data_IF_224866210387
#
_entry.id   IF_224866210387
#
_cell.length_a   1.000
_cell.length_b   1.000
_cell.length_c   1.000
_cell.angle_alpha   90.00
_cell.angle_beta   90.00
_cell.angle_gamma   90.00
#
_symmetry.space_group_name_H-M   'P 1'
#
loop_
_entity.id
_entity.type
_entity.pdbx_description
1 polymer ?
#
# COMPACT_ATOMS: atom_id res chain seq x y z
N UNK A 1 7.97 3.37 -8.19
CA UNK A 1 7.77 1.89 -9.30
C UNK A 1 8.49 0.23 -9.05
N UNK A 2 9.60 0.33 -8.59
CA UNK A 2 10.01 -0.77 -7.84
C UNK A 2 8.82 -1.72 -7.12
N UNK A 3 8.41 -1.04 -6.24
CA UNK A 3 7.59 -1.55 -5.31
C UNK A 3 6.74 -2.07 -5.28
N UNK A 4 5.77 -1.24 -6.34
CA UNK A 4 4.38 -1.81 -6.94
C UNK A 4 4.34 -2.85 -7.96
N UNK A 5 6.02 -2.98 -8.55
CA UNK A 5 5.76 -4.16 -9.39
C UNK A 5 6.31 -5.72 -8.55
N UNK A 6 6.53 -5.34 -7.47
CA UNK A 6 7.26 -6.79 -6.59
C UNK A 6 5.37 -6.87 -5.94
N UNK A 7 4.83 -5.89 -5.68
CA UNK A 7 3.26 -6.15 -4.88
C UNK A 7 2.18 -6.84 -6.11
N UNK A 8 2.76 -6.29 -7.44
CA UNK A 8 1.66 -7.05 -8.03
C UNK A 8 2.22 -8.37 -8.50
N UNK A 9 3.78 -8.68 -8.45
CA UNK A 9 3.71 -10.18 -8.23
C UNK A 9 3.96 -11.02 -7.15
N UNK A 10 3.40 -10.28 -5.85
CA UNK A 10 2.91 -11.03 -4.69
C UNK A 10 1.86 -12.02 -4.33
N UNK A 11 1.73 -13.38 -4.22
CA UNK A 11 0.72 -13.81 -4.00
C UNK A 11 -0.66 -13.50 -3.19
N UNK A 12 0.21 -12.59 -2.00
CA UNK A 12 -0.47 -12.26 -0.48
C UNK A 12 -1.04 -10.69 -1.02
N UNK A 13 -0.89 -10.10 -2.39
CA UNK A 13 -1.38 -8.94 -3.06
C UNK A 13 -2.42 -9.18 -3.77
N UNK A 14 -3.95 -9.08 -4.01
CA UNK A 14 -4.85 -9.44 -4.65
C UNK A 14 -5.58 -7.97 -5.32
N UNK A 15 -4.54 -6.72 -5.32
CA UNK A 15 -4.88 -5.66 -5.95
C UNK A 15 -3.62 -4.60 -5.70
N UNK A 16 -3.34 -3.73 -6.56
CA UNK A 16 -2.16 -2.83 -6.33
C UNK A 16 -2.69 -1.58 -7.11
N UNK A 17 -2.91 -0.35 -6.62
CA UNK A 17 -2.99 0.68 -7.13
C UNK A 17 -1.87 1.92 -6.52
N UNK A 18 -1.68 2.18 -8.39
CA UNK A 18 -0.92 3.34 -8.11
C UNK A 18 -0.85 4.34 -9.57
N UNK A 19 -0.65 5.86 -9.75
CA UNK A 19 -0.83 5.78 -10.79
C UNK A 19 0.09 5.79 -12.45
N UNK A 20 1.06 5.35 -12.13
CA UNK A 20 2.56 4.85 -12.84
C UNK A 20 2.06 3.61 -13.47
N UNK A 21 1.38 2.78 -12.24
CA UNK A 21 1.29 1.18 -13.43
C UNK A 21 0.21 1.32 -14.61
N UNK A 22 -0.16 0.20 -15.83
CA UNK A 22 -0.57 0.45 -16.34
C UNK A 22 -1.94 -0.47 -16.60
N UNK A 23 -1.69 -0.75 -14.94
CA UNK A 23 -3.40 -1.54 -14.41
C UNK A 23 -4.17 -0.65 -13.73
N UNK A 24 -3.57 0.73 -14.05
CA UNK A 24 -4.38 2.15 -13.24
C UNK A 24 -5.40 2.35 -13.87
N UNK A 25 -6.79 2.40 -13.93
CA UNK A 25 -8.14 2.82 -14.73
C UNK A 25 -7.55 3.90 -15.63
N UNK A 26 -6.59 5.08 -14.91
CA UNK A 26 -6.61 6.46 -15.35
C UNK A 26 -5.46 6.70 -15.82
N UNK A 27 -4.37 5.86 -16.30
CA UNK A 27 -3.08 5.40 -16.78
C UNK A 27 -2.76 6.60 -17.26
N UNK A 28 -3.43 6.71 -18.42
CA UNK A 28 -2.96 7.06 -19.62
C UNK A 28 -3.89 8.98 -19.21
N UNK A 29 -4.59 8.99 -18.22
CA UNK A 29 -5.06 10.94 -18.29
C UNK A 29 -3.47 10.91 -16.99
N UNK A 30 -3.15 10.17 -16.15
CA UNK A 30 -1.94 10.24 -14.96
C UNK A 30 -0.61 10.65 -16.06
N UNK A 31 -0.04 9.76 -16.59
CA UNK A 31 0.77 10.33 -17.74
C UNK A 31 0.49 11.44 -18.35
N UNK A 32 -0.53 11.89 -18.85
CA UNK A 32 -1.15 13.65 -19.44
C UNK A 32 -0.52 14.01 -18.52
N UNK A 33 -1.27 14.21 -17.52
CA UNK A 33 -1.14 15.29 -16.08
C UNK A 33 -0.02 15.11 -15.32
N UNK A 34 0.56 14.30 -14.80
CA UNK A 34 1.93 14.24 -13.99
C UNK A 34 3.21 14.43 -14.74
N UNK A 35 3.82 15.63 -14.21
CA UNK A 35 4.93 16.09 -14.70
C UNK A 35 6.46 14.66 -14.89
N UNK A 36 7.21 14.86 -15.89
CA UNK A 36 7.89 14.07 -16.25
C UNK A 36 7.90 12.39 -15.86
N UNK A 37 6.58 11.92 -16.45
CA UNK A 37 6.18 10.21 -15.48
C UNK A 37 6.75 10.18 -14.22
N UNK A 38 6.16 11.46 -12.98
CA UNK A 38 6.46 11.13 -11.79
C UNK A 38 4.98 11.35 -10.96
N UNK A 39 5.00 9.90 -10.43
CA UNK A 39 3.25 9.59 -10.28
C UNK A 39 3.82 9.72 -9.18
N UNK A 40 4.17 9.99 -7.89
CA UNK A 40 4.21 10.52 -6.50
C UNK A 40 4.83 9.20 -5.88
N UNK A 41 4.81 9.20 -4.20
CA UNK A 41 4.72 8.26 -3.36
C UNK A 41 4.02 7.86 -2.88
N UNK A 42 2.66 7.89 -3.65
CA UNK A 42 1.37 6.95 -2.80
C UNK A 42 0.96 5.68 -3.20
N UNK A 43 0.70 4.88 -3.13
CA UNK A 43 0.13 4.17 -3.12
C UNK A 43 -0.92 3.14 -2.47
N UNK A 44 -1.88 2.11 -2.88
CA UNK A 44 -2.14 1.31 -2.15
C UNK A 44 -2.06 -0.61 -2.25
N UNK A 45 -2.16 -1.38 -1.86
CA UNK A 45 -2.62 -2.68 -2.09
C UNK A 45 -3.94 -3.33 -1.05
N UNK A 46 -4.45 -3.95 -1.95
CA UNK A 46 -5.30 -4.76 -0.84
C UNK A 46 -4.56 -6.25 -0.55
N UNK A 47 -4.34 -6.92 0.50
CA UNK A 47 -3.76 -7.84 1.17
C UNK A 47 -4.69 -8.49 1.32
N UNK A 48 -4.25 -10.21 0.40
CA UNK A 48 -5.28 -11.10 1.03
C UNK A 48 -5.58 -11.56 2.28
N UNK A 49 -6.90 -11.88 2.69
CA UNK A 49 -6.83 -12.68 4.18
C UNK A 49 -7.93 -11.35 5.03
N UNK A 50 -8.05 -9.91 4.71
CA UNK A 50 -8.76 -9.06 4.81
C UNK A 50 -8.16 -8.85 6.16
N UNK A 51 -8.95 -7.81 7.17
CA UNK A 51 -8.56 -7.34 8.85
C UNK A 51 -7.33 -8.20 8.97
N UNK A 52 -7.65 -9.32 9.42
CA UNK A 52 -6.55 -10.02 9.81
C UNK A 52 -5.06 -10.28 9.33
N UNK A 53 -5.43 -10.33 8.00
CA UNK A 53 -3.91 -10.38 7.48
C UNK A 53 -3.56 -9.29 7.22
N UNK A 54 -4.37 -7.91 7.43
CA UNK A 54 -3.58 -6.41 7.79
C UNK A 54 -3.09 -6.02 8.98
N UNK A 55 -3.98 -6.87 9.94
CA UNK A 55 -3.30 -6.83 11.39
C UNK A 55 -1.88 -7.57 11.58
N UNK A 56 -1.69 -8.54 11.26
CA UNK A 56 -0.59 -9.76 11.18
C UNK A 56 0.31 -9.06 10.34
N UNK A 57 0.20 -8.21 9.37
CA UNK A 57 0.90 -7.34 8.53
C UNK A 57 2.03 -6.02 9.46
N UNK A 58 0.49 -5.33 10.13
CA UNK A 58 1.10 -4.07 10.56
C UNK A 58 2.08 -4.71 11.96
N UNK A 59 2.01 -6.11 12.70
CA UNK A 59 2.63 -6.53 13.54
C UNK A 59 3.69 -7.02 13.25
N UNK A 60 3.94 -7.13 11.86
CA UNK A 60 5.36 -8.02 11.72
C UNK A 60 6.11 -7.27 10.75
N UNK A 61 5.69 -6.21 10.23
CA UNK A 61 6.43 -5.37 9.67
C UNK A 61 7.37 -4.65 10.40
N UNK A 62 8.71 -4.54 9.36
CA UNK A 62 10.17 -4.10 10.29
C UNK A 62 10.12 -2.64 9.57
N UNK A 63 11.56 -1.98 10.11
CA UNK A 63 12.37 -1.19 9.92
C UNK A 63 12.36 -1.12 8.29
N UNK A 64 12.51 -0.36 7.32
CA UNK A 64 12.68 1.33 7.58
C UNK A 64 11.08 1.29 7.51
N UNK A 65 10.17 0.56 7.31
CA UNK A 65 8.44 0.95 7.79
C UNK A 65 8.34 1.52 8.90
N UNK A 66 7.54 2.25 8.76
CA UNK A 66 6.61 3.38 10.31
C UNK A 66 5.51 2.50 9.72
N UNK A 67 5.09 2.41 11.05
CA UNK A 67 3.45 2.39 11.39
C UNK A 67 2.57 3.38 11.72
N UNK A 68 2.26 4.33 10.69
CA UNK A 68 1.33 5.56 11.08
C UNK A 68 0.29 6.12 10.16
N UNK A 69 -0.48 6.83 10.88
CA UNK A 69 -1.64 7.56 9.77
C UNK A 69 -1.24 8.69 9.37
N UNK A 70 0.13 8.83 9.14
CA UNK A 70 0.80 10.09 8.35
C UNK A 70 0.86 9.82 7.09
N UNK A 71 1.49 10.74 6.37
CA UNK A 71 2.00 10.39 4.73
C UNK A 71 2.89 11.38 4.52
N UNK A 72 3.55 11.30 3.19
CA UNK A 72 4.49 12.18 2.71
C UNK A 72 5.75 12.87 3.62
N UNK A 73 6.07 12.34 4.64
CA UNK A 73 7.66 12.47 5.33
C UNK A 73 8.18 11.40 4.44
N UNK A 74 9.78 11.73 5.19
CA UNK A 74 11.06 11.34 4.54
C UNK A 74 11.05 10.09 4.91
N UNK A 75 10.48 9.18 5.83
CA UNK A 75 10.74 7.96 6.35
C UNK A 75 9.11 7.38 5.29
N UNK A 76 9.84 5.95 5.66
CA UNK A 76 8.35 5.24 4.73
C UNK A 76 7.28 4.91 6.00
N UNK A 77 6.15 4.96 5.39
CA UNK A 77 4.72 4.85 5.89
C UNK A 77 3.96 3.70 5.39
N UNK A 78 3.62 2.56 6.25
CA UNK A 78 2.44 1.93 5.92
C UNK A 78 1.61 1.83 7.04
N UNK A 79 0.39 1.55 6.54
CA UNK A 79 -0.67 1.59 7.56
C UNK A 79 -2.43 0.50 7.03
N UNK A 80 -2.95 -0.45 7.93
CA UNK A 80 -3.86 -0.91 7.41
C UNK A 80 -5.18 0.16 8.21
N UNK A 81 -5.91 0.14 6.48
CA UNK A 81 -6.52 1.67 6.87
C UNK A 81 -8.01 1.28 7.65
N UNK A 82 -8.74 -0.04 7.00
CA UNK A 82 -9.39 -1.30 8.20
C UNK A 82 -10.05 -0.91 9.62
N UNK A 83 -8.53 -1.50 10.21
CA UNK A 83 -8.35 -1.27 11.29
C UNK A 83 -7.74 -0.58 12.02
N UNK A 84 -7.10 0.23 11.29
CA UNK A 84 -6.70 1.66 12.33
C UNK A 84 -7.40 3.05 11.28
N UNK A 85 -7.13 3.87 10.63
CA UNK A 85 -7.91 5.18 10.39
C UNK A 85 -9.15 5.11 10.36
N UNK A 86 -10.03 4.06 9.67
CA UNK A 86 -11.33 4.04 8.85
C UNK A 86 -12.14 2.79 9.90
N UNK A 87 -11.19 2.02 11.00
CA UNK A 87 -12.24 1.79 11.92
C UNK A 87 -13.67 1.81 12.82
N UNK A 88 -13.64 2.99 12.96
CA UNK A 88 -14.56 3.68 13.77
C UNK A 88 -16.01 3.43 12.56
N UNK A 89 -15.74 3.41 11.27
CA UNK A 89 -16.47 3.29 10.01
C UNK A 89 -17.53 1.87 9.97
N UNK A 90 -18.95 1.98 9.63
CA UNK A 90 -19.47 0.63 10.09
C UNK A 90 -18.54 -0.02 8.14
N UNK A 91 -19.00 -1.40 8.07
CA UNK A 91 -18.22 -2.05 7.16
C UNK A 91 -18.73 -2.14 5.72
N UNK A 92 -19.57 -1.95 5.34
CA UNK A 92 -20.84 -1.65 4.41
C UNK A 92 -20.26 -0.07 3.95
N UNK A 93 -20.01 0.72 4.73
CA UNK A 93 -19.91 2.00 4.49
C UNK A 93 -18.15 1.97 3.90
N UNK A 94 -17.42 1.92 4.65
CA UNK A 94 -16.03 1.26 3.80
C UNK A 94 -15.82 0.90 2.55
N UNK A 95 -16.57 -0.20 2.85
CA UNK A 95 -16.84 -0.97 1.46
C UNK A 95 -17.40 -0.09 -0.34
N UNK A 96 -18.53 1.08 0.48
CA UNK A 96 -19.04 1.59 -0.87
C UNK A 96 -18.01 2.71 -0.68
N UNK A 97 -16.85 3.43 -0.42
CA UNK A 97 -15.63 3.89 -0.44
C UNK A 97 -14.99 3.24 -1.14
N UNK A 98 -14.81 1.72 -1.63
CA UNK A 98 -13.81 1.04 -1.79
C UNK A 98 -12.63 0.77 -1.19
N UNK A 99 -13.05 0.79 0.12
CA UNK A 99 -11.83 0.91 1.34
C UNK A 99 -12.35 -0.77 1.58
N UNK A 100 -11.42 -2.28 1.21
CA UNK A 100 -11.43 -3.27 1.97
C UNK A 100 -11.43 -3.18 3.25
N UNK A 101 -11.44 -4.94 3.59
CA UNK A 101 -11.18 -4.96 5.48
C UNK A 101 -9.52 -4.97 4.98
N UNK A 102 -8.62 -5.59 3.48
CA UNK A 102 -7.23 -5.96 3.21
C UNK A 102 -6.58 -4.79 2.81
N UNK A 103 -7.24 -3.48 2.73
CA UNK A 103 -6.45 -2.02 2.34
C UNK A 103 -5.39 -1.32 3.06
N UNK A 104 -4.22 -1.99 2.60
CA UNK A 104 -3.17 -1.37 3.00
C UNK A 104 -2.50 -0.14 2.22
N UNK A 105 -2.85 1.01 2.61
CA UNK A 105 -2.08 2.16 1.86
C UNK A 105 -0.62 2.48 2.30
N UNK A 106 0.19 2.67 1.48
CA UNK A 106 1.54 3.00 1.49
C UNK A 106 2.09 4.83 1.43
N UNK A 107 2.95 5.21 2.13
CA UNK A 107 3.58 6.10 1.73
C UNK A 107 5.25 5.45 1.55
N UNK A 108 6.04 5.89 -0.15
CA UNK A 108 6.81 5.37 -0.11
C UNK A 108 7.62 6.93 0.59
N UNK A 109 8.79 6.62 1.33
CA UNK A 109 10.01 7.93 1.54
C UNK A 109 11.38 7.64 0.63
N UNK A 110 12.24 8.34 0.69
CA UNK A 110 13.36 8.54 0.62
C UNK A 110 14.42 7.10 0.81
N UNK A 111 14.14 6.06 1.59
CA UNK A 111 14.81 4.92 1.65
C UNK A 111 15.46 3.97 0.30
N UNK A 112 16.38 3.56 0.31
CA UNK A 112 16.69 2.42 -0.55
C UNK A 112 15.53 1.67 -0.58
N UNK A 113 15.23 1.53 -2.14
CA UNK A 113 13.95 0.38 -2.44
C UNK A 113 14.18 -0.63 -1.99
N UNK A 114 15.57 -1.27 -2.70
CA UNK A 114 15.53 -2.45 -2.12
C UNK A 114 15.57 -3.47 -0.83
N UNK A 115 16.20 -2.45 0.29
CA UNK A 115 15.54 -2.02 1.82
C UNK A 115 13.68 -2.51 1.82
N UNK A 116 13.40 -1.55 1.63
CA UNK A 116 11.80 -1.35 1.49
C UNK A 116 11.09 -2.83 1.36
N UNK A 117 11.44 -3.07 -0.12
CA UNK A 117 10.71 -4.37 -0.87
C UNK A 117 10.98 -6.03 0.02
N UNK A 118 12.56 -5.94 0.76
CA UNK A 118 13.05 -6.76 1.38
C UNK A 118 12.79 -7.09 2.46
N UNK A 119 12.38 -5.74 3.06
CA UNK A 119 11.25 -6.03 4.64
C UNK A 119 9.83 -5.96 4.61
N UNK A 120 9.57 -5.89 3.48
CA UNK A 120 7.82 -6.13 3.06
C UNK A 120 7.77 -7.46 2.98
N UNK A 121 8.95 -7.86 1.67
CA UNK A 121 8.53 -9.36 1.56
C UNK A 121 8.56 -9.95 2.83
N UNK A 122 9.32 -10.10 3.32
CA UNK A 122 9.60 -10.46 4.88
C UNK A 122 8.45 -10.88 5.80
N UNK A 123 7.68 -10.20 6.02
CA UNK A 123 6.36 -9.74 6.59
C UNK A 123 5.31 -10.69 5.83
N UNK A 124 5.14 -9.86 4.52
CA UNK A 124 3.89 -10.80 3.49
C UNK A 124 4.40 -12.49 3.28
N UNK A 125 5.89 -12.69 3.29
CA UNK A 125 5.74 -14.04 3.09
C UNK A 125 5.30 -14.99 4.50
N UNK A 126 5.29 -14.36 5.73
CA UNK A 126 4.45 -14.99 7.11
C UNK A 126 3.09 -14.70 7.15
N UNK A 127 2.32 -14.39 6.42
CA UNK A 127 0.90 -13.93 6.22
C UNK A 127 0.55 -15.91 5.51
#
# INVERSE_FOLDING_TARGET
>A
MKICKFLEGHPKCSRVIYPGLKSHPQHELAKKLHRNNLHGGMLWFDVVGGSDSGTKLMNSIQRPWSLCENLGATESIITACAVMTHANMLPEDRLRLGIVDGFIRVSVGVEDADDLIRSLKDSLDQL
#
